data_IF_067411501075
#
_entry.id   IF_067411501075
#
_cell.length_a   1.000
_cell.length_b   1.000
_cell.length_c   1.000
_cell.angle_alpha   90.00
_cell.angle_beta   90.00
_cell.angle_gamma   90.00
#
_symmetry.space_group_name_H-M   'P 1'
#
loop_
_entity.id
_entity.type
_entity.pdbx_description
1 polymer ?
#
# COMPACT_ATOMS: atom_id res chain seq x y z
N UNK A 1 -8.05 -17.83 73.94
CA UNK A 1 -7.42 -17.28 72.53
C UNK A 1 -8.05 -17.41 71.40
N UNK A 2 -8.51 -16.50 70.70
CA UNK A 2 -9.58 -17.00 69.47
C UNK A 2 -8.60 -17.29 68.07
N UNK A 3 -7.31 -16.84 68.23
CA UNK A 3 -6.77 -17.42 66.89
C UNK A 3 -4.96 -17.34 67.78
N UNK A 4 -5.04 -18.90 67.65
CA UNK A 4 -4.01 -19.73 68.22
C UNK A 4 -3.13 -19.77 67.42
N UNK A 5 -1.74 -19.61 67.83
CA UNK A 5 -0.12 -19.46 66.85
C UNK A 5 -0.11 -21.07 66.11
N UNK A 6 0.16 -21.18 64.95
CA UNK A 6 -0.02 -21.88 64.22
C UNK A 6 1.15 -22.45 63.87
N UNK A 7 2.56 -21.84 63.97
CA UNK A 7 4.12 -22.21 64.01
C UNK A 7 4.41 -22.40 65.74
N UNK A 8 3.71 -22.81 66.97
CA UNK A 8 4.50 -22.53 68.17
C UNK A 8 5.82 -22.65 68.47
N UNK A 9 6.78 -23.06 67.54
CA UNK A 9 8.03 -23.79 67.75
C UNK A 9 9.11 -22.36 67.18
N UNK A 10 8.66 -21.67 66.20
CA UNK A 10 9.19 -20.95 65.20
C UNK A 10 8.36 -19.36 65.42
N UNK A 11 9.17 -18.27 65.09
CA UNK A 11 9.11 -16.76 65.63
C UNK A 11 8.29 -16.45 64.19
N UNK A 12 7.42 -15.87 64.11
CA UNK A 12 6.45 -15.14 62.70
C UNK A 12 5.77 -14.20 63.19
N UNK A 13 5.43 -13.26 61.81
CA UNK A 13 4.83 -12.49 61.95
C UNK A 13 3.41 -12.52 61.16
N UNK A 14 3.20 -13.17 60.31
CA UNK A 14 1.75 -13.66 59.84
C UNK A 14 0.68 -13.52 60.38
N UNK A 15 -0.64 -13.00 60.00
CA UNK A 15 -1.73 -12.78 60.65
C UNK A 15 -3.10 -12.84 59.84
N UNK A 16 -2.92 -13.35 58.47
CA UNK A 16 -3.82 -12.57 57.44
C UNK A 16 -4.23 -14.94 56.90
N UNK A 17 -3.45 -15.24 57.22
CA UNK A 17 -3.59 -16.99 56.67
C UNK A 17 -3.80 -17.84 58.17
N UNK A 18 -1.88 -17.97 58.50
CA UNK A 18 -1.40 -18.88 59.53
C UNK A 18 -0.61 -17.70 60.77
N UNK A 19 -1.68 -17.74 61.76
CA UNK A 19 -0.85 -16.47 62.67
C UNK A 19 0.18 -17.01 63.50
N UNK A 20 1.44 -16.11 63.28
CA UNK A 20 2.34 -16.28 63.88
C UNK A 20 3.51 -17.40 63.17
N UNK A 21 3.33 -17.60 62.01
CA UNK A 21 4.19 -18.20 61.17
C UNK A 21 5.49 -17.27 60.40
N UNK A 22 6.32 -17.48 60.00
CA UNK A 22 7.44 -17.22 59.27
C UNK A 22 6.65 -16.29 57.77
N UNK A 23 6.75 -14.88 57.98
CA UNK A 23 6.55 -14.18 56.72
C UNK A 23 7.18 -13.22 56.68
N UNK A 24 8.24 -13.48 55.53
CA UNK A 24 9.85 -13.08 54.87
C UNK A 24 9.62 -11.60 54.08
N UNK A 25 8.83 -10.99 54.07
CA UNK A 25 8.76 -9.75 53.03
C UNK A 25 7.24 -9.34 53.74
N UNK A 26 6.86 -9.37 55.00
CA UNK A 26 6.04 -8.73 56.05
C UNK A 26 4.56 -7.99 55.08
N UNK A 27 4.26 -9.10 54.11
CA UNK A 27 3.13 -8.38 53.82
C UNK A 27 1.68 -8.73 54.60
N UNK A 28 1.80 -9.88 56.00
CA UNK A 28 0.68 -10.75 56.65
C UNK A 28 0.77 -11.72 56.44
N UNK A 29 1.34 -12.38 55.17
CA UNK A 29 0.64 -13.82 54.64
C UNK A 29 1.81 -14.84 55.04
N UNK A 30 1.96 -15.89 55.41
CA UNK A 30 3.12 -17.10 55.77
C UNK A 30 3.83 -17.75 54.74
N UNK A 31 5.08 -17.75 55.10
CA UNK A 31 5.70 -18.48 54.07
C UNK A 31 5.69 -20.27 54.03
N UNK A 32 5.60 -20.50 52.67
CA UNK A 32 5.26 -22.18 52.62
C UNK A 32 6.26 -23.04 53.74
N UNK A 33 5.75 -24.10 53.99
CA UNK A 33 6.87 -25.13 54.60
C UNK A 33 6.31 -25.82 53.94
N UNK A 34 7.13 -27.54 54.53
CA UNK A 34 6.50 -29.09 54.03
C UNK A 34 5.34 -29.29 54.75
N UNK A 35 4.50 -28.92 55.51
CA UNK A 35 2.89 -29.27 55.40
C UNK A 35 1.57 -28.11 55.08
N UNK A 36 2.24 -26.90 55.09
CA UNK A 36 1.56 -25.79 53.75
C UNK A 36 1.98 -24.92 53.03
N UNK A 37 1.99 -26.00 51.64
CA UNK A 37 2.60 -25.31 50.29
C UNK A 37 1.46 -24.08 50.05
N UNK A 38 2.11 -23.70 48.89
CA UNK A 38 1.37 -22.75 47.99
C UNK A 38 -0.19 -23.21 48.06
N UNK A 39 -0.20 -24.93 47.71
CA UNK A 39 -1.48 -25.43 47.29
C UNK A 39 -2.61 -25.01 48.38
N UNK A 40 -1.96 -24.89 49.46
CA UNK A 40 -2.89 -25.05 51.00
C UNK A 40 -2.99 -23.61 51.37
N UNK A 41 -2.93 -22.36 50.57
CA UNK A 41 -2.80 -21.62 50.83
C UNK A 41 -1.88 -20.46 51.72
N UNK A 42 -0.45 -20.81 51.99
CA UNK A 42 0.59 -20.62 51.83
C UNK A 42 0.86 -19.07 51.15
N UNK A 43 1.76 -18.17 50.98
CA UNK A 43 2.04 -17.14 50.35
C UNK A 43 2.95 -17.54 48.98
N UNK A 44 2.21 -17.04 47.98
CA UNK A 44 2.97 -17.82 46.65
C UNK A 44 4.17 -16.90 46.26
N UNK A 45 4.02 -15.75 46.57
CA UNK A 45 5.67 -14.93 46.88
C UNK A 45 5.99 -14.53 47.73
N UNK A 46 6.56 -15.16 48.75
CA UNK A 46 7.83 -15.14 49.68
C UNK A 46 8.87 -13.60 49.97
N UNK A 47 8.98 -12.98 48.77
CA UNK A 47 9.85 -12.32 48.79
C UNK A 47 9.50 -11.01 47.98
N UNK A 48 7.94 -10.88 47.56
CA UNK A 48 7.86 -9.35 46.84
C UNK A 48 6.10 -9.34 47.58
N UNK A 49 6.37 -8.33 48.63
CA UNK A 49 5.34 -7.82 50.00
C UNK A 49 3.90 -7.36 49.12
N UNK A 50 3.58 -7.14 47.95
CA UNK A 50 2.94 -6.39 47.13
C UNK A 50 2.42 -7.95 46.64
N UNK A 51 2.23 -9.06 46.55
CA UNK A 51 1.64 -10.08 45.88
C UNK A 51 1.63 -11.53 47.06
N UNK A 52 0.76 -12.03 47.07
CA UNK A 52 0.43 -12.85 48.03
C UNK A 52 -0.46 -14.56 47.44
N UNK A 53 -1.22 -14.02 46.58
CA UNK A 53 -1.77 -15.49 46.08
C UNK A 53 -1.37 -15.25 44.16
N UNK A 54 -1.55 -16.79 43.88
CA UNK A 54 -0.98 -16.86 42.58
C UNK A 54 -2.12 -17.99 42.21
N UNK A 55 -3.32 -17.37 41.57
CA UNK A 55 -4.47 -18.77 41.21
C UNK A 55 -4.16 -19.68 39.62
N UNK A 56 -3.57 -19.54 39.13
CA UNK A 56 -2.84 -20.23 38.36
C UNK A 56 -1.59 -20.61 37.86
N UNK A 57 -0.94 -20.60 39.00
CA UNK A 57 0.48 -20.47 39.09
C UNK A 57 1.15 -20.54 38.47
N UNK A 58 1.39 -19.28 37.40
CA UNK A 58 2.32 -18.94 35.92
C UNK A 58 3.43 -18.08 36.85
N UNK A 59 3.60 -17.37 38.33
CA UNK A 59 4.44 -16.49 39.08
C UNK A 59 4.09 -15.32 38.56
N UNK A 60 2.68 -14.64 38.23
CA UNK A 60 2.00 -13.63 38.60
C UNK A 60 1.02 -13.95 39.31
N UNK A 61 1.14 -12.49 39.99
CA UNK A 61 0.05 -12.70 41.57
C UNK A 61 -1.72 -11.57 40.85
N UNK A 62 -2.39 -11.70 41.74
CA UNK A 62 -3.64 -11.64 41.57
C UNK A 62 -3.61 -10.45 42.06
N UNK A 63 -3.08 -9.75 42.96
CA UNK A 63 -3.03 -8.63 44.14
C UNK A 63 -2.85 -7.48 42.80
N UNK A 64 -4.27 -6.99 42.44
CA UNK A 64 -4.19 -5.50 41.18
C UNK A 64 -4.16 -4.16 42.39
N UNK A 65 -3.85 -4.03 43.81
CA UNK A 65 -4.07 -3.01 43.99
C UNK A 65 -2.83 -2.06 43.54
N UNK A 66 -3.30 -0.52 43.85
CA UNK A 66 -2.35 0.49 43.23
C UNK A 66 -1.02 0.05 43.93
N UNK A 67 0.02 0.19 43.05
CA UNK A 67 1.41 -0.07 43.52
C UNK A 67 1.95 -1.14 43.38
N UNK A 68 1.44 -2.11 43.28
CA UNK A 68 1.74 -3.52 42.94
C UNK A 68 2.45 -4.27 42.21
N UNK A 69 3.45 -5.05 42.37
CA UNK A 69 4.66 -5.35 41.36
C UNK A 69 3.91 -6.63 40.65
N UNK A 70 4.17 -7.32 39.41
CA UNK A 70 3.89 -9.01 38.69
C UNK A 70 2.71 -8.73 38.82
N UNK A 71 1.88 -8.21 38.24
CA UNK A 71 0.42 -8.18 38.09
C UNK A 71 0.20 -9.32 37.55
N UNK A 72 -1.04 -9.99 37.72
CA UNK A 72 -1.43 -10.90 36.70
C UNK A 72 -2.78 -10.24 36.66
N UNK A 73 -2.85 -9.80 35.02
CA UNK A 73 -4.13 -9.40 34.52
C UNK A 73 -5.28 -10.27 34.07
N UNK A 74 -4.69 -11.81 33.90
CA UNK A 74 -5.66 -13.23 33.78
C UNK A 74 -5.40 -14.28 34.66
N UNK A 75 -5.70 -13.84 36.35
CA UNK A 75 -5.70 -14.58 37.37
C UNK A 75 -5.97 -16.16 37.32
N UNK A 76 -6.80 -16.76 35.90
CA UNK A 76 -7.00 -17.97 36.02
C UNK A 76 -6.51 -18.75 34.48
N UNK A 77 -5.88 -17.60 33.69
CA UNK A 77 -4.61 -17.95 32.54
C UNK A 77 -3.56 -18.35 32.27
N UNK A 78 -3.08 -19.34 32.98
CA UNK A 78 -1.65 -19.94 33.21
C UNK A 78 -0.40 -19.28 32.01
N UNK A 79 -1.27 -19.06 31.01
CA UNK A 79 -0.43 -18.89 29.83
C UNK A 79 -0.34 -17.11 29.38
N UNK A 80 -1.14 -16.33 30.18
CA UNK A 80 -1.27 -14.59 30.42
C UNK A 80 -1.28 -14.28 31.19
N UNK A 81 -0.56 -13.08 31.53
CA UNK A 81 -0.47 -12.54 32.67
C UNK A 81 -0.35 -10.65 32.66
N UNK A 82 -0.49 -10.16 31.09
CA UNK A 82 -0.16 -8.73 31.08
C UNK A 82 -1.63 -8.73 29.68
N UNK A 83 -2.09 -7.66 29.70
CA UNK A 83 -3.26 -7.06 29.05
C UNK A 83 -2.84 -5.28 28.67
N UNK A 84 -2.50 -5.07 27.75
CA UNK A 84 -1.39 -3.58 27.54
C UNK A 84 -2.47 -2.65 27.54
N UNK A 85 -3.16 -3.08 26.29
CA UNK A 85 -4.58 -2.07 26.02
C UNK A 85 -6.05 -2.49 26.33
N UNK A 86 -6.37 -3.31 27.25
CA UNK A 86 -7.24 -3.59 27.93
C UNK A 86 -8.46 -4.24 27.09
N UNK A 87 -8.34 -4.81 26.01
CA UNK A 87 -9.26 -5.55 25.55
C UNK A 87 -9.62 -6.93 25.79
N UNK A 88 -8.86 -7.49 26.77
CA UNK A 88 -8.98 -8.66 27.43
C UNK A 88 -8.34 -9.71 26.46
N UNK A 89 -7.54 -9.40 25.67
CA UNK A 89 -6.88 -10.53 25.27
C UNK A 89 -5.33 -10.13 25.68
N UNK A 90 -4.79 -11.62 25.88
CA UNK A 90 -2.84 -11.35 26.81
C UNK A 90 -2.13 -11.44 25.65
N UNK A 91 -1.03 -10.24 25.78
CA UNK A 91 0.30 -10.28 25.16
C UNK A 91 0.78 -11.33 25.11
N UNK A 92 0.95 -12.17 25.72
CA UNK A 92 2.02 -12.99 26.31
C UNK A 92 1.99 -14.23 25.13
N UNK A 93 3.07 -14.26 24.27
CA UNK A 93 3.02 -15.31 22.70
C UNK A 93 3.67 -16.45 23.03
N UNK A 94 3.60 -17.51 24.46
CA UNK A 94 4.49 -18.33 24.95
C UNK A 94 3.72 -19.72 24.15
N UNK A 95 4.26 -20.68 23.40
CA UNK A 95 4.04 -22.05 22.45
C UNK A 95 3.26 -22.63 23.78
N UNK A 96 1.71 -22.35 22.88
CA UNK A 96 0.78 -23.19 23.71
C UNK A 96 -0.49 -22.06 23.92
N UNK A 97 0.38 -21.01 24.50
CA UNK A 97 -0.63 -19.89 25.06
C UNK A 97 -2.02 -20.03 24.52
N UNK A 98 -3.18 -19.49 25.06
CA UNK A 98 -4.48 -19.28 24.76
C UNK A 98 -4.50 -17.84 25.20
N UNK A 99 -5.91 -17.55 24.76
CA UNK A 99 -6.61 -16.16 24.65
C UNK A 99 -4.92 -15.05 23.93
N UNK A 100 -4.27 -15.49 23.16
CA UNK A 100 -3.40 -14.52 22.41
C UNK A 100 -3.82 -13.19 21.77
N UNK A 101 -3.10 -11.96 22.42
CA UNK A 101 -2.89 -10.71 21.50
C UNK A 101 -2.30 -10.69 20.39
N UNK A 102 -2.74 -10.51 19.23
CA UNK A 102 -2.12 -10.68 18.00
C UNK A 102 -1.42 -8.71 17.87
N UNK A 103 -2.03 -7.98 18.46
CA UNK A 103 -2.06 -6.53 18.29
C UNK A 103 -2.52 -6.29 19.84
N UNK A 104 -0.99 -6.20 21.14
CA UNK A 104 -0.86 -5.73 21.86
C UNK A 104 -1.32 -4.03 22.19
N UNK A 105 -1.42 -3.65 21.04
CA UNK A 105 -1.73 -1.79 21.46
C UNK A 105 -2.93 -1.55 21.04
N UNK A 106 -3.93 -1.55 20.37
CA UNK A 106 -4.74 -1.85 19.14
C UNK A 106 -5.81 -2.47 19.87
N UNK A 107 -6.90 -1.73 21.20
CA UNK A 107 -8.11 -2.63 21.63
C UNK A 107 -9.30 -2.71 20.84
N UNK A 108 -9.13 -2.81 19.37
CA UNK A 108 -10.02 -3.10 18.55
C UNK A 108 -9.67 -4.17 17.75
N UNK A 109 -8.83 -4.61 17.75
CA UNK A 109 -8.60 -5.62 16.97
C UNK A 109 -7.14 -6.77 18.11
N UNK A 110 -7.41 -8.28 18.03
CA UNK A 110 -6.59 -9.22 18.60
C UNK A 110 -6.74 -10.68 17.82
N UNK A 111 -6.65 -10.64 17.10
CA UNK A 111 -6.70 -12.04 15.93
C UNK A 111 -6.49 -11.42 15.01
N UNK A 112 -5.36 -12.30 14.09
CA UNK A 112 -5.03 -12.28 12.72
C UNK A 112 -5.06 -13.47 12.08
N UNK A 113 -5.88 -13.82 11.15
CA UNK A 113 -6.21 -15.16 10.90
C UNK A 113 -5.22 -16.06 10.09
N UNK A 114 -5.05 -15.12 9.08
CA UNK A 114 -3.72 -15.12 7.76
C UNK A 114 -2.01 -14.59 8.01
N UNK A 115 -2.29 -14.01 8.95
CA UNK A 115 -0.92 -13.20 9.69
C UNK A 115 -0.32 -12.29 8.58
N UNK A 116 -1.21 -11.40 7.99
CA UNK A 116 -0.73 -10.47 7.31
C UNK A 116 -0.32 -8.80 7.35
N UNK A 117 -0.69 -9.13 9.46
CA UNK A 117 -0.83 -7.74 10.01
C UNK A 117 -1.71 -6.75 10.07
N UNK A 118 -2.95 -6.98 9.59
CA UNK A 118 -4.58 -6.42 9.40
C UNK A 118 -5.35 -7.62 10.14
N UNK A 119 -5.72 -6.85 11.42
CA UNK A 119 -6.67 -7.23 12.38
C UNK A 119 -8.22 -7.88 12.03
N UNK A 120 -8.79 -9.12 11.98
CA UNK A 120 -9.88 -9.84 11.70
C UNK A 120 -11.11 -9.05 11.80
N UNK A 121 -11.20 -8.01 12.72
CA UNK A 121 -12.22 -7.46 13.27
C UNK A 121 -12.01 -5.72 12.22
N UNK A 122 -13.23 -6.14 11.16
CA UNK A 122 -13.17 -5.41 10.00
C UNK A 122 -13.76 -3.90 10.66
N UNK A 123 -14.65 -4.05 11.89
CA UNK A 123 -15.18 -2.52 12.49
C UNK A 123 -14.11 -2.04 13.41
N UNK A 124 -12.94 -2.35 13.50
CA UNK A 124 -11.87 -2.18 14.46
C UNK A 124 -10.91 -1.21 13.47
N UNK A 125 -9.75 -0.78 14.36
CA UNK A 125 -8.48 0.02 13.48
C UNK A 125 -8.06 -0.79 12.39
N UNK A 126 -7.95 -0.50 11.17
CA UNK A 126 -7.32 -1.26 10.15
C UNK A 126 -7.57 -2.77 9.91
N UNK A 127 -8.93 -2.89 10.00
CA UNK A 127 -9.55 -4.60 10.17
C UNK A 127 -9.02 -4.59 8.80
N UNK A 128 -8.99 -6.17 8.69
CA UNK A 128 -8.71 -6.82 7.11
C UNK A 128 -9.71 -7.57 6.44
N UNK A 129 -10.12 -7.09 5.46
CA UNK A 129 -10.95 -6.82 4.76
C UNK A 129 -10.79 -8.37 3.85
N UNK A 130 -9.94 -9.34 3.63
CA UNK A 130 -9.69 -10.74 3.51
C UNK A 130 -8.51 -11.29 4.36
N UNK A 131 -9.09 -11.47 5.70
CA UNK A 131 -9.02 -11.81 6.73
C UNK A 131 -8.34 -13.68 6.31
N UNK A 132 -8.67 -14.12 4.82
CA UNK A 132 -8.20 -15.51 4.74
C UNK A 132 -6.91 -15.14 3.29
N UNK A 133 -6.12 -14.84 3.02
CA UNK A 133 -4.76 -14.58 2.72
C UNK A 133 -4.07 -16.00 2.39
N UNK A 134 -3.21 -16.25 1.35
CA UNK A 134 -2.81 -17.74 1.36
C UNK A 134 -1.64 -17.32 1.91
N UNK A 135 -0.79 -18.10 2.97
CA UNK A 135 0.64 -17.75 2.76
C UNK A 135 1.52 -17.51 1.43
N UNK A 136 1.39 -17.44 0.68
CA UNK A 136 2.79 -17.32 -0.47
C UNK A 136 2.27 -15.35 -0.85
N UNK A 137 0.92 -15.04 -0.47
CA UNK A 137 0.85 -13.65 -0.40
C UNK A 137 1.13 -12.85 0.61
N UNK A 138 1.34 -13.45 1.31
CA UNK A 138 1.57 -12.97 3.06
C UNK A 138 3.12 -12.47 2.81
N UNK A 139 3.81 -13.97 2.65
CA UNK A 139 5.29 -14.05 2.67
C UNK A 139 5.63 -12.93 1.52
N UNK A 140 4.72 -13.13 0.53
CA UNK A 140 5.77 -12.12 -0.74
C UNK A 140 5.22 -11.03 -0.62
N UNK A 141 4.78 -10.30 0.36
CA UNK A 141 4.28 -8.83 0.77
C UNK A 141 3.17 -8.37 -0.79
N UNK A 142 2.45 -9.42 -0.87
CA UNK A 142 1.17 -9.17 -2.31
C UNK A 142 0.12 -8.38 -1.48
N UNK A 143 0.20 -7.70 -0.23
CA UNK A 143 -0.98 -7.40 0.31
C UNK A 143 -0.99 -5.66 0.54
N UNK A 144 -2.38 -5.60 -0.20
CA UNK A 144 -3.16 -4.15 0.01
C UNK A 144 -2.66 -3.41 1.41
N UNK A 145 -2.70 -1.86 1.25
CA UNK A 145 -2.48 -1.56 2.31
C UNK A 145 -3.20 0.30 1.99
N UNK A 146 -3.94 0.21 0.98
CA UNK A 146 -4.36 1.83 1.07
C UNK A 146 -5.86 1.69 0.38
N UNK A 147 -6.64 0.60 -0.14
CA UNK A 147 -7.66 0.15 -0.22
C UNK A 147 -7.71 -0.86 0.78
N UNK A 148 -8.42 -1.74 0.00
CA UNK A 148 -9.53 -3.04 1.09
C UNK A 148 -7.86 -3.57 1.30
N UNK A 149 -7.63 -3.90 3.10
CA UNK A 149 -6.66 -4.03 3.57
C UNK A 149 -6.68 -5.61 3.74
N UNK A 150 -5.86 -5.42 3.66
CA UNK A 150 -5.17 -7.71 3.97
C UNK A 150 -5.40 -7.86 2.54
N UNK A 151 -6.24 -7.51 1.26
CA UNK A 151 -6.18 -7.97 -0.11
C UNK A 151 -4.97 -8.75 -0.70
N UNK A 152 -5.19 -9.20 -1.95
CA UNK A 152 -4.37 -9.72 -2.76
C UNK A 152 -3.70 -8.46 -3.95
N UNK A 153 -2.87 -7.96 -3.57
CA UNK A 153 -1.67 -6.89 -4.23
C UNK A 153 -0.61 -7.35 -4.80
N UNK A 154 -0.55 -7.77 -6.30
CA UNK A 154 0.50 -8.65 -6.95
C UNK A 154 2.09 -7.68 -7.09
N UNK A 155 1.62 -6.58 -7.23
CA UNK A 155 2.65 -5.48 -8.27
C UNK A 155 3.34 -4.66 -6.66
N UNK A 156 2.59 -5.03 -5.57
CA UNK A 156 2.76 -4.27 -4.32
C UNK A 156 2.75 -2.60 -4.47
N UNK A 157 1.82 -2.19 -4.74
CA UNK A 157 1.90 -0.82 -4.95
C UNK A 157 0.85 0.00 -3.80
N UNK A 158 0.31 -0.87 -3.21
CA UNK A 158 -0.73 -1.36 -2.01
C UNK A 158 -2.37 -0.84 -2.16
N UNK A 159 -2.62 -1.28 -3.81
CA UNK A 159 -4.03 -1.06 -3.94
C UNK A 159 -4.26 -2.00 -4.62
N UNK A 160 -5.59 -3.10 -4.20
CA UNK A 160 -5.60 -4.22 -4.09
C UNK A 160 -6.22 -4.72 -5.27
N UNK A 161 -5.74 -5.79 -6.44
CA UNK A 161 -6.13 -6.74 -7.20
C UNK A 161 -7.68 -6.99 -7.62
N UNK A 162 -8.31 -6.19 -9.10
CA UNK A 162 -10.00 -6.59 -9.21
C UNK A 162 -10.39 -8.10 -8.99
N UNK A 163 -11.72 -7.78 -8.28
CA UNK A 163 -12.77 -9.10 -8.28
C UNK A 163 -13.55 -8.94 -8.94
N UNK A 164 -14.32 -10.08 -8.87
CA UNK A 164 -15.80 -10.15 -9.46
C UNK A 164 -16.57 -9.44 -8.91
N UNK A 165 -16.38 -8.48 -7.65
CA UNK A 165 -17.33 -8.03 -6.74
C UNK A 165 -16.62 -5.98 -6.23
N UNK A 166 -15.16 -6.91 -6.57
CA UNK A 166 -14.44 -4.97 -6.63
C UNK A 166 -13.66 -4.46 -7.77
N UNK A 167 -14.15 -4.21 -9.44
CA UNK A 167 -13.75 -4.05 -10.21
C UNK A 167 -12.84 -2.92 -10.27
N UNK A 168 -11.93 -2.43 -11.41
CA UNK A 168 -11.13 -1.73 -11.03
C UNK A 168 -11.71 -0.39 -11.88
N UNK A 169 -11.45 0.71 -11.70
CA UNK A 169 -11.41 1.80 -12.05
C UNK A 169 -11.83 1.90 -14.10
N UNK A 170 -12.16 2.31 -14.26
CA UNK A 170 -13.26 3.76 -13.71
C UNK A 170 -15.10 3.12 -13.21
N UNK A 171 -15.51 1.83 -13.69
CA UNK A 171 -16.45 1.52 -13.02
C UNK A 171 -15.98 0.67 -11.97
N UNK A 172 -15.15 0.73 -10.97
CA UNK A 172 -15.14 0.64 -9.49
C UNK A 172 -13.22 1.03 -8.60
N UNK A 173 -13.05 0.38 -7.64
CA UNK A 173 -11.74 1.71 -7.02
C UNK A 173 -10.48 0.51 -7.15
N UNK A 174 -10.79 -0.87 -7.55
CA UNK A 174 -9.66 -1.46 -7.20
C UNK A 174 -8.73 -0.90 -8.51
N UNK A 175 -7.56 -1.62 -8.09
CA UNK A 175 -6.29 -1.73 -9.20
C UNK A 175 -6.91 -1.74 -10.31
N UNK A 176 -6.57 -0.64 -11.56
CA UNK A 176 -6.69 -0.92 -12.93
C UNK A 176 -5.20 -1.91 -13.62
N UNK A 177 -4.18 -1.78 -12.97
CA UNK A 177 -2.93 -2.38 -13.35
C UNK A 177 -2.40 -2.96 -12.22
N UNK A 178 -3.05 -4.29 -12.56
CA UNK A 178 -2.59 -5.33 -11.17
C UNK A 178 -1.33 -5.51 -11.39
N UNK A 179 -0.23 -5.15 -12.47
CA UNK A 179 1.12 -5.76 -12.89
C UNK A 179 2.32 -4.69 -13.11
N UNK A 180 1.80 -3.86 -13.03
CA UNK A 180 2.19 -2.20 -13.09
C UNK A 180 2.58 -1.24 -11.84
N UNK A 181 3.44 -1.80 -10.66
CA UNK A 181 3.22 -0.90 -9.47
C UNK A 181 3.24 0.77 -9.54
N UNK A 182 3.72 1.28 -10.99
CA UNK A 182 3.35 2.92 -11.22
C UNK A 182 2.29 3.20 -11.33
N UNK A 183 1.21 2.50 -11.67
CA UNK A 183 -0.17 2.84 -12.12
C UNK A 183 -1.11 2.04 -11.05
N UNK A 184 -2.09 2.75 -11.23
CA UNK A 184 -3.76 2.03 -10.20
C UNK A 184 -4.68 2.44 -10.76
N UNK A 185 -4.65 4.15 -10.99
CA UNK A 185 -6.16 4.65 -11.58
C UNK A 185 -6.22 5.08 -12.90
N UNK A 186 -7.27 4.39 -13.86
CA UNK A 186 -7.69 4.61 -15.03
C UNK A 186 -8.72 5.62 -15.48
N UNK A 187 -8.64 6.56 -15.30
CA UNK A 187 -9.78 7.69 -15.22
C UNK A 187 -10.98 7.66 -16.14
N UNK A 188 -10.63 7.23 -17.87
CA UNK A 188 -11.24 7.45 -18.47
C UNK A 188 -11.24 5.34 -19.38
N UNK A 189 -10.75 4.82 -18.59
CA UNK A 189 -10.63 3.27 -19.11
C UNK A 189 -10.15 3.09 -20.55
N UNK A 190 -8.91 4.35 -20.92
CA UNK A 190 -8.36 3.46 -22.03
C UNK A 190 -7.38 2.64 -21.69
N UNK A 191 -6.78 2.54 -20.77
CA UNK A 191 -5.67 1.78 -20.43
C UNK A 191 -4.34 1.93 -20.10
N UNK A 192 -4.59 3.04 -20.11
CA UNK A 192 -2.95 4.18 -19.71
C UNK A 192 -3.63 4.73 -18.08
N UNK A 193 -2.79 4.68 -17.41
CA UNK A 193 -2.41 4.81 -15.54
C UNK A 193 -2.36 6.64 -15.10
N UNK A 194 -3.48 7.23 -14.78
CA UNK A 194 -3.46 8.49 -14.44
C UNK A 194 -2.07 8.80 -13.75
N UNK A 195 -1.41 8.22 -12.99
CA UNK A 195 -0.44 8.40 -11.96
C UNK A 195 0.46 8.98 -12.72
N UNK A 196 1.37 10.15 -12.28
CA UNK A 196 2.64 10.75 -12.61
C UNK A 196 3.66 10.25 -12.41
N UNK A 197 3.79 9.97 -11.26
CA UNK A 197 4.78 9.74 -9.89
C UNK A 197 4.42 8.56 -9.15
N UNK A 198 5.21 7.47 -8.60
CA UNK A 198 5.35 6.68 -7.65
C UNK A 198 6.15 6.62 -6.67
N UNK A 199 6.46 5.88 -5.68
CA UNK A 199 6.65 5.68 -4.42
C UNK A 199 7.69 4.59 -4.33
N UNK A 200 8.65 3.84 -4.90
CA UNK A 200 9.77 2.74 -4.80
C UNK A 200 9.94 2.42 -3.63
N UNK A 201 9.69 3.02 -2.69
CA UNK A 201 10.04 2.53 -1.47
C UNK A 201 11.63 3.38 -0.78
N UNK A 202 12.15 4.29 -1.69
CA UNK A 202 13.44 5.29 -1.73
C UNK A 202 13.42 6.73 -1.84
N UNK A 203 12.62 6.15 -2.83
CA UNK A 203 12.09 8.01 -4.10
C UNK A 203 11.22 8.30 -4.68
N UNK A 204 10.68 9.28 -4.88
CA UNK A 204 9.28 9.25 -5.57
C UNK A 204 10.32 9.14 -7.54
N UNK A 205 9.49 8.48 -8.35
CA UNK A 205 9.97 8.35 -9.92
C UNK A 205 8.70 8.48 -10.66
N UNK A 206 8.84 9.01 -12.19
CA UNK A 206 7.86 8.93 -12.88
C UNK A 206 7.39 7.83 -12.88
N UNK A 207 6.34 7.56 -13.16
CA UNK A 207 5.59 6.84 -13.65
C UNK A 207 5.49 6.07 -15.03
N UNK A 208 5.75 4.51 -15.45
CA UNK A 208 5.54 4.16 -17.06
C UNK A 208 4.29 4.17 -17.47
N UNK A 209 4.59 5.11 -18.57
CA UNK A 209 3.61 5.93 -19.58
C UNK A 209 2.48 6.15 -19.61
N UNK A 210 2.49 7.08 -18.32
CA UNK A 210 0.71 8.45 -17.35
C UNK A 210 0.45 8.74 -18.34
N UNK A 211 -0.99 8.45 -18.40
CA UNK A 211 -1.84 9.15 -19.63
C UNK A 211 -1.79 10.87 -19.24
N UNK A 212 -1.91 11.28 -20.56
CA UNK A 212 -1.59 12.87 -20.55
C UNK A 212 -2.93 13.44 -20.61
N UNK A 213 -4.14 13.13 -21.05
CA UNK A 213 -5.44 13.11 -21.11
C UNK A 213 -6.38 12.70 -20.23
N UNK A 214 -5.89 11.99 -19.10
CA UNK A 214 -6.59 11.30 -17.84
C UNK A 214 -8.20 10.96 -17.79
N UNK A 215 -9.17 12.55 -18.21
CA UNK A 215 -10.25 12.15 -18.40
C UNK A 215 -10.85 11.93 -19.64
N UNK A 216 -9.96 11.76 -20.52
CA UNK A 216 -10.41 11.61 -22.38
C UNK A 216 -9.63 10.37 -22.81
N UNK A 217 -10.34 9.48 -22.78
CA UNK A 217 -9.92 8.02 -23.98
C UNK A 217 -9.13 8.14 -25.18
N UNK A 218 -7.96 7.56 -25.19
CA UNK A 218 -7.16 7.67 -26.51
C UNK A 218 -6.42 6.42 -27.06
N UNK A 219 -5.44 6.23 -27.49
CA UNK A 219 -4.76 5.46 -28.06
C UNK A 219 -3.50 5.77 -28.59
N UNK A 220 -2.65 6.91 -28.28
CA UNK A 220 -1.66 7.73 -29.02
C UNK A 220 -0.19 7.16 -27.93
N UNK A 221 0.55 6.94 -28.28
CA UNK A 221 1.55 6.22 -27.55
C UNK A 221 3.23 6.56 -28.05
N UNK A 222 3.40 7.77 -28.90
CA UNK A 222 4.43 8.49 -28.89
C UNK A 222 4.80 9.82 -28.55
N UNK A 223 3.95 10.17 -28.40
CA UNK A 223 4.23 11.47 -27.43
C UNK A 223 3.34 11.62 -26.05
N UNK A 224 1.77 11.95 -26.06
CA UNK A 224 1.16 12.29 -24.92
C UNK A 224 0.22 10.76 -25.01
N UNK A 225 0.91 9.76 -23.91
CA UNK A 225 -0.07 8.86 -23.80
C UNK A 225 -1.71 8.78 -23.48
N UNK A 226 -2.17 7.68 -23.64
CA UNK A 226 -3.54 8.06 -23.80
C UNK A 226 -4.45 8.72 -23.97
N UNK A 227 -3.94 9.94 -25.14
CA UNK A 227 -4.34 10.86 -25.73
C UNK A 227 -5.03 10.68 -26.46
N UNK A 228 -6.87 11.02 -27.64
CA UNK A 228 -7.18 10.94 -28.94
C UNK A 228 -6.09 10.84 -29.77
N UNK A 229 -6.00 9.80 -30.86
CA UNK A 229 -5.36 9.94 -32.00
C UNK A 229 -6.30 9.35 -32.93
N UNK A 230 -6.45 10.15 -33.36
CA UNK A 230 -7.73 9.96 -34.79
C UNK A 230 -7.84 9.42 -35.82
N UNK A 231 -6.37 9.28 -36.11
CA UNK A 231 -5.19 7.94 -37.84
C UNK A 231 -5.15 7.36 -37.10
N UNK A 232 -4.54 7.26 -35.98
CA UNK A 232 -3.59 5.92 -35.33
C UNK A 232 -2.67 5.53 -35.59
N UNK A 233 -2.06 6.79 -35.78
CA UNK A 233 -0.40 6.65 -36.26
C UNK A 233 0.60 6.50 -35.15
N UNK A 234 0.03 6.74 -33.84
CA UNK A 234 0.53 6.69 -32.33
C UNK A 234 0.93 8.19 -31.81
N UNK A 235 0.80 9.47 -32.87
CA UNK A 235 0.70 10.73 -32.30
C UNK A 235 -0.46 11.49 -31.40
N UNK A 236 -0.36 12.06 -30.98
CA UNK A 236 -1.98 12.46 -30.19
C UNK A 236 -2.20 13.77 -30.96
N UNK A 237 -3.73 13.75 -31.11
CA UNK A 237 -4.49 14.84 -31.60
C UNK A 237 -4.07 16.12 -31.25
N UNK A 238 -3.50 17.45 -31.90
CA UNK A 238 -3.66 18.22 -31.01
C UNK A 238 -4.72 19.32 -30.45
N UNK A 239 -4.33 19.67 -28.82
CA UNK A 239 -5.70 20.83 -28.38
C UNK A 239 -5.37 22.42 -28.00
N UNK A 240 -6.01 23.26 -27.65
CA UNK A 240 -5.70 24.48 -27.72
C UNK A 240 -4.65 24.96 -26.72
N UNK A 241 -3.95 23.42 -26.09
CA UNK A 241 -2.77 23.54 -24.85
C UNK A 241 -1.63 23.05 -25.48
N UNK A 242 -2.18 21.61 -26.74
CA UNK A 242 -1.13 21.18 -27.10
C UNK A 242 -1.07 21.26 -28.36
N UNK A 243 -0.42 22.21 -29.10
CA UNK A 243 -0.38 22.85 -30.09
C UNK A 243 0.17 21.42 -31.28
N UNK A 244 -0.17 21.34 -32.00
CA UNK A 244 0.45 20.82 -33.65
C UNK A 244 1.71 21.30 -33.94
N UNK A 245 2.77 20.54 -34.69
CA UNK A 245 4.09 20.63 -35.42
C UNK A 245 3.57 21.71 -36.37
N UNK A 246 4.71 22.88 -36.40
CA UNK A 246 5.50 23.13 -35.78
C UNK A 246 5.42 23.65 -34.61
N UNK A 247 4.49 24.70 -34.08
CA UNK A 247 3.86 25.04 -33.11
C UNK A 247 3.78 24.38 -31.48
N UNK A 248 3.83 23.18 -31.73
CA UNK A 248 4.39 21.97 -30.56
C UNK A 248 4.67 20.82 -31.06
N UNK A 249 3.84 20.06 -30.30
CA UNK A 249 4.48 18.30 -30.42
C UNK A 249 3.14 17.92 -30.79
N UNK A 250 2.14 18.21 -30.67
CA UNK A 250 0.93 17.16 -31.21
C UNK A 250 0.97 16.92 -32.40
N UNK A 251 0.05 15.83 -33.43
CA UNK A 251 0.11 15.77 -34.80
C UNK A 251 -0.47 16.68 -35.05
N UNK A 252 0.58 17.47 -36.38
CA UNK A 252 -0.43 18.13 -37.67
C UNK A 252 -1.13 17.42 -38.81
N UNK A 253 -1.38 16.13 -38.42
CA UNK A 253 -2.15 15.88 -39.59
C UNK A 253 -2.95 14.93 -39.10
N UNK A 254 -3.91 15.31 -37.91
CA UNK A 254 -4.96 14.23 -37.65
C UNK A 254 -5.72 13.17 -37.94
N UNK A 255 -5.51 13.00 -39.32
CA UNK A 255 -6.65 12.48 -40.38
C UNK A 255 -5.58 11.99 -41.15
N UNK A 256 -4.62 12.01 -41.50
CA UNK A 256 -3.20 11.36 -42.26
C UNK A 256 -2.50 10.51 -41.43
N UNK A 257 -2.76 8.96 -41.34
CA UNK A 257 -1.83 8.33 -40.32
C UNK A 257 0.11 7.94 -41.19
N UNK A 258 0.12 8.78 -42.24
CA UNK A 258 1.60 8.59 -43.06
C UNK A 258 2.38 10.07 -42.37
N UNK A 259 1.64 11.40 -41.84
CA UNK A 259 2.42 12.32 -41.55
C UNK A 259 2.05 12.79 -40.31
N UNK A 260 2.73 13.24 -39.41
CA UNK A 260 2.55 14.05 -38.31
C UNK A 260 3.75 15.23 -37.80
N UNK A 261 4.34 15.29 -38.67
CA UNK A 261 5.57 16.40 -38.19
C UNK A 261 5.98 17.22 -39.40
N UNK A 262 5.45 18.88 -39.10
CA UNK A 262 5.38 19.76 -39.95
C UNK A 262 7.10 20.74 -39.53
N UNK A 263 7.89 20.68 -39.50
CA UNK A 263 9.22 21.04 -38.93
C UNK A 263 9.13 22.74 -38.74
N UNK A 264 9.24 23.21 -40.55
CA UNK A 264 9.56 24.29 -40.73
C UNK A 264 8.28 25.36 -41.13
N UNK A 265 6.98 24.66 -40.88
CA UNK A 265 5.73 25.40 -41.13
C UNK A 265 4.81 25.30 -42.58
N UNK A 266 5.69 24.92 -42.80
CA UNK A 266 5.50 25.46 -44.90
C UNK A 266 3.77 24.29 -45.24
N UNK A 267 3.33 23.58 -44.71
CA UNK A 267 1.85 22.29 -44.53
C UNK A 267 2.49 21.32 -45.98
N UNK A 268 4.13 20.80 -45.48
CA UNK A 268 4.60 19.42 -45.49
C UNK A 268 4.84 18.90 -44.68
N UNK A 269 4.46 17.12 -44.47
CA UNK A 269 4.44 16.52 -43.37
C UNK A 269 6.25 16.27 -43.47
N UNK A 270 6.69 15.93 -42.79
CA UNK A 270 8.55 15.32 -42.66
C UNK A 270 8.49 14.09 -42.77
N UNK A 271 7.45 13.15 -42.77
CA UNK A 271 7.74 11.73 -42.79
C UNK A 271 8.09 11.46 -44.77
N UNK A 272 8.88 11.16 -44.65
CA UNK A 272 9.53 10.61 -46.27
C UNK A 272 8.44 9.58 -46.57
N UNK A 273 7.91 8.52 -46.11
CA UNK A 273 6.93 7.89 -46.63
C UNK A 273 5.69 8.48 -46.95
N UNK A 274 5.57 9.21 -46.12
CA UNK A 274 3.47 10.15 -46.15
C UNK A 274 2.90 10.07 -47.24
N UNK A 275 2.15 10.72 -47.27
CA UNK A 275 1.55 11.19 -48.38
C UNK A 275 2.08 13.03 -48.63
N UNK A 276 1.97 13.44 -49.58
CA UNK A 276 3.08 14.77 -50.40
C UNK A 276 4.15 14.99 -49.61
N UNK A 277 4.64 14.28 -48.60
CA UNK A 277 6.27 14.07 -48.01
C UNK A 277 6.92 15.27 -48.29
N UNK A 278 7.51 15.93 -47.18
CA UNK A 278 8.27 17.14 -47.58
C UNK A 278 10.01 16.78 -47.75
N UNK A 279 10.40 17.09 -48.97
CA UNK A 279 12.00 16.79 -49.81
C UNK A 279 12.81 17.92 -48.68
N UNK A 280 12.47 19.03 -47.82
CA UNK A 280 13.18 19.83 -47.85
C UNK A 280 12.42 20.20 -46.36
N UNK A 281 12.68 19.12 -44.99
CA UNK A 281 11.94 19.44 -43.86
C UNK A 281 12.34 20.41 -42.97
N UNK A 282 13.21 21.28 -43.45
CA UNK A 282 14.37 22.51 -42.56
C UNK A 282 13.54 23.67 -43.12
N UNK A 283 13.62 23.82 -44.25
CA UNK A 283 13.20 25.24 -45.02
C UNK A 283 11.85 25.14 -45.30
N UNK A 284 10.93 26.19 -44.95
CA UNK A 284 9.96 26.45 -45.52
C UNK A 284 9.57 26.73 -47.50
N UNK A 285 8.92 25.52 -47.68
CA UNK A 285 8.49 25.71 -49.08
C UNK A 285 7.27 26.42 -49.61
N UNK A 286 7.13 26.16 -51.19
CA UNK A 286 5.61 26.47 -51.76
C UNK A 286 5.74 25.09 -52.69
N UNK A 287 6.59 24.41 -53.28
CA UNK A 287 6.82 24.01 -54.66
C UNK A 287 6.05 22.51 -54.47
N UNK A 288 5.92 22.13 -55.50
CA UNK A 288 4.59 20.69 -55.40
C UNK A 288 5.46 20.17 -55.97
N UNK A 289 5.11 18.94 -55.84
CA UNK A 289 5.85 17.33 -56.18
C UNK A 289 5.40 17.14 -57.99
N UNK A 290 5.78 15.71 -58.61
CA UNK A 290 5.64 15.46 -59.83
C UNK A 290 4.04 15.01 -60.23
N UNK A 291 3.39 14.80 -59.08
CA UNK A 291 1.82 14.19 -59.00
C UNK A 291 0.89 15.94 -59.09
N UNK A 292 1.89 17.19 -59.38
CA UNK A 292 0.69 18.29 -59.59
C UNK A 292 1.56 19.35 -60.19
N UNK A 293 2.69 18.77 -61.17
CA UNK A 293 3.49 19.58 -62.10
C UNK A 293 5.04 20.16 -61.56
N UNK A 294 5.54 19.96 -60.35
CA UNK A 294 6.53 20.69 -59.62
C UNK A 294 7.20 18.97 -59.85
N UNK A 295 8.60 19.65 -59.20
CA UNK A 295 9.78 18.01 -58.79
C UNK A 295 9.80 17.78 -57.42
N UNK A 296 9.50 18.72 -56.71
CA UNK A 296 9.18 18.35 -55.56
C UNK A 296 8.54 18.81 -54.67
N UNK A 297 7.97 18.27 -53.03
CA UNK A 297 7.38 19.18 -52.29
C UNK A 297 7.96 19.82 -51.38
N UNK A 298 7.67 20.62 -50.74
CA UNK A 298 7.93 21.55 -49.65
C UNK A 298 9.30 21.99 -49.53
N UNK A 299 9.94 22.55 -50.91
CA UNK A 299 11.05 22.99 -51.28
C UNK A 299 11.14 24.78 -51.31
N UNK A 300 12.15 25.16 -50.90
CA UNK A 300 11.74 26.87 -51.38
C UNK A 300 11.66 26.91 -53.07
N UNK A 301 10.49 27.52 -53.19
CA UNK A 301 10.14 27.74 -54.69
C UNK A 301 10.00 29.25 -54.85
N UNK A 302 11.12 30.01 -55.27
CA UNK A 302 11.35 31.58 -55.02
C UNK A 302 9.81 32.10 -56.04
N UNK A 303 9.68 31.99 -57.35
CA UNK A 303 8.75 32.20 -58.43
C UNK A 303 7.11 32.70 -57.83
N UNK A 304 6.75 30.98 -57.35
CA UNK A 304 5.54 30.80 -57.22
C UNK A 304 4.71 29.43 -57.93
N UNK A 305 5.93 28.93 -59.11
CA UNK A 305 5.39 28.84 -60.03
C UNK A 305 5.34 26.64 -59.77
N UNK A 306 5.43 26.35 -58.79
CA UNK A 306 5.38 24.96 -58.34
C UNK A 306 6.78 24.54 -58.61
N UNK A 307 7.53 24.75 -59.16
CA UNK A 307 8.93 24.18 -58.97
C UNK A 307 9.61 24.63 -57.86
N UNK A 308 10.79 23.73 -57.79
CA UNK A 308 11.85 24.42 -56.60
C UNK A 308 12.72 24.72 -57.18
N UNK A 309 13.61 26.00 -56.86
CA UNK A 309 14.61 26.66 -56.74
C UNK A 309 16.01 25.72 -57.55
N UNK A 310 16.17 24.70 -57.12
CA UNK A 310 16.90 23.82 -57.39
C UNK A 310 16.63 23.07 -58.76
N UNK A 311 15.02 22.66 -58.69
CA UNK A 311 14.43 21.83 -60.08
C UNK A 311 14.45 22.82 -61.06
N UNK A 312 14.41 24.04 -61.04
CA UNK A 312 13.38 25.10 -61.47
C UNK A 312 14.71 25.70 -62.87
N UNK A 313 14.27 25.76 -64.48
CA UNK A 313 14.84 26.09 -65.02
C UNK A 313 14.58 28.11 -65.03
N UNK A 314 13.95 28.87 -64.98
CA UNK A 314 13.34 29.68 -64.99
C UNK A 314 12.67 30.43 -63.46
N UNK A 315 13.83 30.96 -62.83
CA UNK A 315 13.47 31.27 -61.75
C UNK A 315 12.96 32.96 -61.46
#
# INVERSE_FOLDING_TARGET
ASMPDACPFIRGTSFSDRYGCVDTDLDSYSDGDENWTVENGSDAFPLEPTQWLDTDRDGWGDNQTVGAQRIDDFPFNPTQWRDTDRDGWGDNQTYGATQVDDFPFVPSQHRDSDGDGYGDNLTGFEGDVCVQSTPEEVDSGWISRFDRLGCRDVDRDGYSDPTDLWIAHPDGFADAFPDDASQWFDTDGDGFGDNEEYYDGQTWRTSYRPDGCRTTAGTSTFDRWGCPDADTDGWSDPTPTWLASPGGSGDAWPEDPTQWHDTDGDGRGDNPRGTTADVCPSVAGTSVGPSSGGDRWGCKDTDGDGWSDLGDAFI
#
